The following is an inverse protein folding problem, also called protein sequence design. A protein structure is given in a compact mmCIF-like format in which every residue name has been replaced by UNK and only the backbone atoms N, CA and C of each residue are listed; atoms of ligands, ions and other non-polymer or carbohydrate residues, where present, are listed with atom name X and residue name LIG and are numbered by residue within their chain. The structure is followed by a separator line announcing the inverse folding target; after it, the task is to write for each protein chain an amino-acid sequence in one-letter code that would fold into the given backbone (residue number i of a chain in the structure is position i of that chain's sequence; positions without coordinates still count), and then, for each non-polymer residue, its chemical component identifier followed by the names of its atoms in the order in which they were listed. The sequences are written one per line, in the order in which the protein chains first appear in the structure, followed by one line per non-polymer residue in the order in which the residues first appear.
data_IF_526859186552
#
_entry.id   IF_526859186552
#
_cell.length_a   1.000
_cell.length_b   1.000
_cell.length_c   1.000
_cell.angle_alpha   90.00
_cell.angle_beta   90.00
_cell.angle_gamma   90.00
#
_symmetry.space_group_name_H-M   'P 1'
#
loop_
_entity.id
_entity.type
_entity.pdbx_description
1 polymer ?
#
# COMPACT_ATOMS: atom_id res chain seq x y z
N UNK A 1 4.57 -2.38 -18.79
CA UNK A 1 5.74 -2.96 -17.68
C UNK A 1 5.54 -4.06 -17.28
N UNK A 2 4.78 -5.25 -17.28
CA UNK A 2 4.20 -6.05 -16.53
C UNK A 2 5.33 -7.42 -17.66
N UNK A 3 5.52 -7.03 -19.15
CA UNK A 3 6.19 -7.87 -19.61
C UNK A 3 7.45 -8.33 -19.38
N UNK A 4 8.45 -6.83 -18.94
CA UNK A 4 9.20 -6.94 -18.57
C UNK A 4 10.02 -7.82 -17.36
N UNK A 5 8.37 -7.90 -16.23
CA UNK A 5 9.01 -8.58 -15.04
C UNK A 5 9.55 -9.97 -14.97
N UNK A 6 9.84 -10.53 -15.90
CA UNK A 6 11.15 -11.73 -15.97
C UNK A 6 12.42 -11.50 -15.93
N UNK A 7 12.34 -10.34 -16.79
CA UNK A 7 13.79 -9.87 -16.81
C UNK A 7 14.52 -9.50 -15.78
N UNK A 8 13.36 -8.18 -15.23
CA UNK A 8 13.42 -7.70 -13.65
C UNK A 8 13.66 -8.90 -12.23
N UNK A 9 13.40 -9.52 -12.38
CA UNK A 9 13.15 -10.63 -10.95
C UNK A 9 14.55 -11.18 -11.55
N UNK A 10 14.58 -12.00 -12.29
CA UNK A 10 16.10 -12.79 -13.22
C UNK A 10 17.10 -12.26 -12.80
N UNK A 11 17.01 -10.37 -12.42
CA UNK A 11 18.65 -10.02 -11.94
C UNK A 11 17.99 -9.42 -10.55
N UNK A 12 16.81 -9.49 -9.71
CA UNK A 12 17.13 -9.57 -8.41
C UNK A 12 18.24 -9.73 -7.63
N UNK A 13 18.13 -8.69 -6.75
CA UNK A 13 18.79 -8.60 -5.58
C UNK A 13 18.27 -8.33 -4.28
N UNK A 14 18.64 -8.68 -3.39
CA UNK A 14 18.09 -8.19 -1.56
C UNK A 14 17.93 -6.47 -1.06
N UNK A 15 18.93 -6.36 -1.94
CA UNK A 15 19.24 -4.74 -1.72
C UNK A 15 18.67 -3.62 -2.73
N UNK A 16 17.42 -3.69 -2.49
CA UNK A 16 16.29 -2.86 -3.68
C UNK A 16 16.80 -1.17 -2.80
N UNK A 17 16.58 -0.21 -3.58
CA UNK A 17 16.55 1.42 -2.95
C UNK A 17 15.10 2.01 -2.99
N UNK A 18 14.91 2.66 -1.77
CA UNK A 18 13.78 2.97 -2.04
C UNK A 18 13.50 4.16 -2.34
N UNK A 19 12.66 4.28 -3.49
CA UNK A 19 12.40 5.18 -3.93
C UNK A 19 11.32 6.35 -3.64
N UNK A 20 11.43 7.77 -3.39
CA UNK A 20 10.95 8.80 -2.28
C UNK A 20 9.77 9.05 -2.78
N UNK A 21 9.16 9.07 -4.25
CA UNK A 21 8.61 9.57 -4.83
C UNK A 21 7.14 8.06 -4.82
N UNK A 22 7.69 7.01 -4.95
CA UNK A 22 6.98 5.90 -5.16
C UNK A 22 6.57 5.68 -3.42
N UNK A 23 7.33 5.72 -2.54
CA UNK A 23 7.60 5.60 -0.95
C UNK A 23 6.13 6.63 -0.63
N UNK A 24 6.09 8.15 -0.71
CA UNK A 24 5.61 9.01 -0.74
C UNK A 24 3.94 8.21 -1.43
N UNK A 25 3.88 8.11 -2.97
CA UNK A 25 2.80 7.77 -2.81
C UNK A 25 1.57 6.92 -2.42
N UNK A 26 2.42 5.74 -1.87
CA UNK A 26 2.17 4.71 -1.60
C UNK A 26 1.78 5.03 0.02
N UNK A 27 2.66 5.59 0.61
CA UNK A 27 2.26 5.74 2.02
C UNK A 27 0.98 6.57 2.26
N UNK A 28 1.06 7.76 1.38
CA UNK A 28 0.00 8.76 1.65
C UNK A 28 -1.20 8.35 1.18
N UNK A 29 -1.53 7.33 0.39
CA UNK A 29 -2.28 6.37 0.00
C UNK A 29 -3.38 5.31 0.90
N UNK A 30 -2.45 4.86 1.75
CA UNK A 30 -2.61 4.14 2.72
C UNK A 30 -2.92 5.00 3.88
N UNK A 31 -2.52 6.04 4.03
CA UNK A 31 -2.86 6.97 5.12
C UNK A 31 -4.34 7.42 4.69
N UNK A 32 -4.63 7.72 3.58
CA UNK A 32 -5.74 8.36 3.12
C UNK A 32 -7.10 6.82 3.33
N UNK A 33 -6.64 5.71 2.84
CA UNK A 33 -7.42 4.91 3.63
C UNK A 33 -8.26 4.88 5.23
N UNK A 34 -7.18 4.89 5.63
CA UNK A 34 -7.19 5.23 7.22
C UNK A 34 -7.76 5.74 7.47
N UNK A 35 -7.89 7.23 7.27
CA UNK A 35 -8.48 8.33 8.05
C UNK A 35 -10.27 8.11 7.26
N UNK A 36 -10.46 7.34 6.55
CA UNK A 36 -11.50 7.58 5.61
C UNK A 36 -12.13 5.81 6.40
N UNK A 37 -11.92 5.46 6.82
CA UNK A 37 -11.82 4.39 7.46
C UNK A 37 -12.83 4.95 9.46
N UNK A 38 -11.56 5.73 9.58
CA UNK A 38 -11.65 6.26 11.04
C UNK A 38 -12.73 7.20 10.97
N UNK A 39 -12.63 8.04 9.99
CA UNK A 39 -14.39 8.90 9.74
C UNK A 39 -15.41 8.25 9.77
N UNK A 40 -15.45 7.04 9.05
CA UNK A 40 -16.94 6.08 9.49
C UNK A 40 -16.88 5.50 10.48
N UNK A 41 -16.11 5.40 11.97
CA UNK A 41 -16.12 4.90 12.84
C UNK A 41 -15.25 3.57 12.84
N UNK A 42 -15.01 2.87 12.33
CA UNK A 42 -14.08 1.66 12.37
C UNK A 42 -13.24 1.07 13.44
N UNK A 43 -13.24 0.52 14.08
CA UNK A 43 -12.00 -0.25 15.10
C UNK A 43 -10.76 0.14 14.31
N UNK A 44 -9.86 0.43 15.24
CA UNK A 44 -8.32 0.52 14.84
C UNK A 44 -7.91 -0.60 14.47
N UNK A 45 -8.60 -1.79 15.23
CA UNK A 45 -7.68 -3.24 15.07
C UNK A 45 -8.24 -3.70 13.16
N UNK A 46 -9.30 -3.13 12.84
CA UNK A 46 -9.83 -3.54 11.29
C UNK A 46 -9.25 -2.74 10.40
N UNK A 47 -9.00 -1.26 10.87
CA UNK A 47 -8.14 -0.24 9.99
C UNK A 47 -6.62 -0.94 10.28
N UNK A 48 -5.87 -0.94 10.77
CA UNK A 48 -4.71 -1.18 10.39
C UNK A 48 -4.41 -2.93 9.98
N UNK A 49 -5.41 -3.53 10.09
CA UNK A 49 -5.46 -5.15 9.69
C UNK A 49 -5.71 -4.99 7.95
N UNK A 50 -6.72 -3.91 7.75
CA UNK A 50 -7.16 -3.70 6.24
C UNK A 50 -6.23 -2.92 5.76
N UNK A 51 -5.48 -2.00 5.79
CA UNK A 51 -5.08 -0.86 5.58
C UNK A 51 -3.67 -0.89 5.58
N UNK A 52 -3.05 -1.99 6.38
CA UNK A 52 -1.47 -1.42 6.65
C UNK A 52 -1.06 -3.53 6.56
N UNK A 53 -1.62 -4.36 7.35
CA UNK A 53 -1.03 -5.47 7.90
C UNK A 53 -1.34 -6.24 6.56
N UNK A 54 -2.48 -6.55 5.93
CA UNK A 54 -2.72 -7.57 4.87
C UNK A 54 -2.06 -7.19 3.83
N UNK A 55 -2.00 -6.02 3.52
CA UNK A 55 -1.07 -5.38 2.21
C UNK A 55 0.47 -5.71 2.66
N UNK A 56 1.42 -5.50 3.93
CA UNK A 56 2.39 -5.55 3.58
C UNK A 56 2.96 -6.86 4.27
N UNK A 57 2.28 -7.91 4.79
CA UNK A 57 2.69 -8.93 5.47
C UNK A 57 1.87 -10.68 4.88
N UNK A 58 1.07 -10.27 3.72
CA UNK A 58 0.53 -10.85 2.70
C UNK A 58 0.35 -10.79 1.33
N UNK A 59 -0.04 -9.39 1.22
CA UNK A 59 -0.25 -9.47 -0.51
C UNK A 59 0.73 -8.76 -1.66
N UNK A 60 1.73 -8.01 -0.63
CA UNK A 60 2.65 -7.27 -1.24
C UNK A 60 4.20 -8.77 -1.44
N UNK A 61 4.26 -9.26 -0.50
CA UNK A 61 5.16 -10.45 -0.95
C UNK A 61 5.02 -11.44 -1.80
N UNK A 62 3.40 -11.93 -1.99
CA UNK A 62 2.75 -12.10 -3.45
C UNK A 62 3.15 -11.88 -4.90
N UNK A 63 3.32 -10.48 -4.86
CA UNK A 63 3.65 -9.48 -6.14
C UNK A 63 4.85 -9.69 -5.99
N UNK A 64 5.49 -9.14 -5.08
CA UNK A 64 7.11 -9.65 -5.11
C UNK A 64 7.64 -10.79 -5.34
N UNK A 65 6.85 -11.72 -5.43
CA UNK A 65 7.31 -13.18 -5.36
C UNK A 65 7.42 -13.20 -7.15
N UNK A 66 6.23 -13.00 -7.79
CA UNK A 66 5.79 -13.03 -8.79
C UNK A 66 5.10 -11.30 -9.65
N UNK A 67 3.95 -10.88 -9.56
CA UNK A 67 3.66 -9.90 -10.24
C UNK A 67 2.08 -9.88 -9.78
N UNK A 68 1.84 -9.00 -9.69
CA UNK A 68 0.13 -8.08 -9.73
C UNK A 68 -0.94 -8.77 -9.98
N UNK A 69 -0.73 -9.38 -11.25
CA UNK A 69 -1.60 -10.91 -11.54
C UNK A 69 -1.64 -12.22 -10.54
N UNK A 70 -0.40 -12.26 -9.79
CA UNK A 70 -0.44 -13.61 -9.35
C UNK A 70 -0.99 -13.26 -8.01
N UNK A 71 -1.09 -11.53 -7.01
CA UNK A 71 -1.48 -11.12 -6.15
C UNK A 71 -2.85 -11.18 -6.25
N UNK A 72 -3.42 -10.45 -7.59
CA UNK A 72 -4.78 -9.82 -7.31
C UNK A 72 -5.45 -11.35 -7.65
N UNK A 73 -5.09 -12.49 -8.29
CA UNK A 73 -6.40 -13.68 -8.97
C UNK A 73 -5.81 -14.40 -8.27
N UNK A 74 -5.14 -14.80 -6.96
CA UNK A 74 -5.07 -15.05 -6.31
C UNK A 74 -6.59 -15.10 -5.00
N UNK A 75 -6.71 -13.63 -4.85
CA UNK A 75 -7.77 -13.61 -3.81
C UNK A 75 -9.34 -13.72 -4.43
N UNK A 76 -10.36 -13.56 -3.64
CA UNK A 76 -11.96 -13.89 -4.07
C UNK A 76 -12.01 -13.10 -5.50
N UNK A 77 -13.34 -13.65 -5.87
CA UNK A 77 -13.67 -12.98 -7.47
C UNK A 77 -14.47 -11.24 -6.61
N UNK A 78 -14.78 -11.38 -5.65
CA UNK A 78 -14.97 -10.07 -5.20
C UNK A 78 -13.79 -9.18 -5.14
N UNK A 79 -12.46 -9.54 -4.55
CA UNK A 79 -11.14 -8.80 -4.76
C UNK A 79 -10.92 -8.42 -5.89
N UNK A 80 -11.21 -9.21 -7.19
CA UNK A 80 -10.62 -9.40 -8.30
C UNK A 80 -11.38 -8.48 -9.11
N UNK A 81 -12.66 -8.63 -9.21
CA UNK A 81 -13.76 -7.78 -9.74
C UNK A 81 -13.10 -6.34 -9.20
N UNK A 82 -13.22 -5.76 -7.57
CA UNK A 82 -12.55 -4.75 -7.26
C UNK A 82 -12.06 -3.90 -7.97
N UNK A 83 -10.55 -4.83 -7.90
CA UNK A 83 -9.35 -4.19 -8.28
C UNK A 83 -9.57 -4.19 -9.38
N UNK A 84 -10.14 -4.49 -10.49
CA UNK A 84 -10.34 -4.25 -11.87
C UNK A 84 -10.74 -3.05 -12.51
N UNK A 85 -11.80 -2.93 -11.30
CA UNK A 85 -12.64 -1.90 -11.76
C UNK A 85 -12.42 -0.12 -11.21
N UNK A 86 -11.19 -0.83 -10.12
CA UNK A 86 -11.52 0.83 -8.94
C UNK A 86 -9.73 1.17 -9.36
N UNK A 87 -8.98 -0.24 -9.59
CA UNK A 87 -7.33 0.57 -10.00
C UNK A 87 -6.97 1.63 -11.32
N UNK A 88 -8.10 1.83 -12.26
CA UNK A 88 -7.73 2.86 -13.53
C UNK A 88 -8.26 3.93 -12.84
N UNK A 89 -8.92 3.86 -11.98
CA UNK A 89 -9.72 5.17 -10.87
C UNK A 89 -8.40 5.64 -10.68
N UNK A 90 -7.43 5.15 -9.51
CA UNK A 90 -6.33 5.48 -8.94
C UNK A 90 -5.09 5.85 -10.05
N UNK A 91 -5.25 5.01 -10.83
CA UNK A 91 -3.71 5.50 -12.16
C UNK A 91 -4.23 7.10 -12.51
N UNK A 92 -5.26 7.02 -12.86
CA UNK A 92 -6.09 8.27 -13.58
C UNK A 92 -6.21 9.57 -12.18
N UNK A 93 -6.07 9.48 -11.07
CA UNK A 93 -5.57 9.89 -9.83
C UNK A 93 -4.34 10.43 -10.12
N UNK A 94 -3.80 9.64 -9.98
CA UNK A 94 -2.36 10.08 -10.10
C UNK A 94 -1.72 10.57 -11.02
N UNK A 95 -2.01 10.34 -12.28
CA UNK A 95 -1.89 10.88 -13.60
C UNK A 95 -2.15 11.85 -13.75
N UNK A 96 -3.30 12.66 -13.27
CA UNK A 96 -3.60 13.50 -13.35
C UNK A 96 -3.82 14.55 -12.64
N UNK A 97 -3.82 14.49 -11.59
CA UNK A 97 -3.08 15.51 -9.97
C UNK A 97 -2.18 15.27 -9.18
N UNK A 98 -2.08 14.32 -8.81
CA UNK A 98 -0.86 13.76 -7.39
C UNK A 98 0.53 14.29 -7.93
N UNK A 99 0.49 13.28 -9.56
CA UNK A 99 1.83 13.65 -10.09
C UNK A 99 2.49 14.66 -10.47
N UNK A 100 1.42 15.73 -11.51
CA UNK A 100 1.50 16.90 -11.91
C UNK A 100 1.65 18.14 -10.81
N UNK A 101 1.21 17.83 -9.45
CA UNK A 101 1.36 18.54 -8.42
C UNK A 101 2.90 18.09 -7.68
N UNK A 102 3.64 17.55 -7.63
CA UNK A 102 5.07 16.91 -7.27
C UNK A 102 6.00 18.42 -7.16
N UNK A 103 6.20 19.15 -8.02
CA UNK A 103 6.49 20.05 -7.96
C UNK A 103 6.56 21.29 -7.07
N UNK A 104 5.36 21.28 -6.46
CA UNK A 104 4.09 21.96 -5.53
C UNK A 104 5.08 21.48 -4.05
N UNK A 105 5.23 23.01 -2.99
CA UNK A 105 6.14 22.63 -2.09
C UNK A 105 4.51 22.19 -1.33
N UNK A 106 5.20 20.95 -0.33
CA UNK A 106 4.12 20.17 -0.02
C UNK A 106 3.77 21.12 1.45
N UNK A 107 2.34 20.82 2.17
CA UNK A 107 0.94 21.51 2.23
C UNK A 107 1.77 20.80 4.11
N UNK A 108 2.88 21.93 4.66
CA UNK A 108 3.48 21.49 6.10
C UNK A 108 1.92 20.68 7.36
N UNK A 109 0.80 21.18 7.05
CA UNK A 109 -0.51 20.99 8.31
C UNK A 109 -0.67 18.93 7.59
N UNK A 110 -0.52 19.18 6.29
CA UNK A 110 -0.99 17.38 5.69
C UNK A 110 0.52 16.59 6.68
N UNK A 111 1.39 17.28 6.54
CA UNK A 111 2.76 16.85 7.06
C UNK A 111 2.63 16.31 8.56
N UNK A 112 2.49 17.87 9.13
CA UNK A 112 2.12 17.44 10.54
C UNK A 112 0.89 15.80 10.79
N UNK A 113 -0.49 16.46 10.00
CA UNK A 113 -1.38 15.39 10.23
C UNK A 113 -0.88 13.77 10.66
N UNK A 114 0.23 14.03 9.21
CA UNK A 114 0.61 12.28 8.97
C UNK A 114 1.51 12.05 10.04
N UNK A 115 2.38 13.09 10.83
CA UNK A 115 3.25 12.78 11.72
C UNK A 115 2.33 12.25 13.08
N UNK A 116 1.67 13.13 13.21
CA UNK A 116 0.73 13.21 14.13
C UNK A 116 -0.46 12.15 14.39
N UNK A 117 -0.84 11.22 12.95
CA UNK A 117 -1.97 10.30 12.90
C UNK A 117 -1.44 9.22 14.32
N UNK A 118 -2.91 8.87 14.46
CA UNK A 118 -3.37 7.52 15.65
C UNK A 118 -2.93 6.55 15.17
N UNK A 119 -3.25 6.57 13.90
CA UNK A 119 -2.48 4.79 13.63
C UNK A 119 -1.37 4.44 13.66
N UNK A 120 -0.18 5.47 13.83
CA UNK A 120 1.12 4.53 13.95
C UNK A 120 1.48 4.27 15.71
N UNK A 121 0.63 4.46 16.28
CA UNK A 121 0.23 3.32 17.87
C UNK A 121 -0.24 2.39 17.92
N UNK A 122 -1.75 2.61 16.76
CA UNK A 122 -2.29 1.43 16.64
C UNK A 122 -1.47 0.26 16.06
N UNK A 123 -1.07 0.97 14.96
CA UNK A 123 -0.16 -0.42 14.01
C UNK A 123 1.09 -0.68 14.94
N UNK A 124 1.83 -0.55 15.98
CA UNK A 124 2.82 -0.48 17.08
C UNK A 124 1.96 -1.76 18.05
N UNK A 125 0.83 -1.24 18.34
CA UNK A 125 0.50 -2.20 19.23
C UNK A 125 -0.20 -3.26 18.71
N UNK A 126 -0.42 -3.54 17.24
CA UNK A 126 -1.06 -4.57 16.19
C UNK A 126 -0.27 -5.34 15.74
N UNK A 127 0.85 -4.87 15.81
CA UNK A 127 2.58 -5.56 15.42
C UNK A 127 2.90 -6.74 16.35
N UNK A 128 2.82 -6.19 17.34
CA UNK A 128 3.02 -6.96 18.69
C UNK A 128 2.67 -8.26 19.13
N UNK A 129 1.16 -8.60 18.13
CA UNK A 129 0.60 -9.62 18.21
C UNK A 129 0.49 -10.49 16.81
N UNK A 130 1.31 -10.30 15.87
CA UNK A 130 1.65 -10.50 14.49
C UNK A 130 2.36 -11.97 14.84
N UNK A 131 2.39 -13.00 13.94
CA UNK A 131 2.68 -14.41 13.68
C UNK A 131 4.71 -13.51 13.95
N UNK A 132 5.52 -14.98 15.06
CA UNK A 132 6.89 -14.44 14.66
C UNK A 132 7.78 -15.09 13.22
N UNK A 133 6.95 -15.54 12.49
CA UNK A 133 7.51 -15.30 11.19
C UNK A 133 6.79 -15.22 9.71
N UNK A 134 7.20 -14.35 8.77
CA UNK A 134 7.02 -13.93 7.66
C UNK A 134 6.63 -15.43 6.66
N UNK A 135 5.64 -14.96 5.92
CA UNK A 135 4.77 -15.49 5.05
C UNK A 135 6.26 -16.11 3.92
N UNK A 136 6.01 -17.49 3.65
CA UNK A 136 6.88 -18.35 2.31
C UNK A 136 6.31 -18.11 1.09
N UNK A 137 6.76 -17.43 0.16
CA UNK A 137 5.80 -17.06 -1.01
C UNK A 137 6.61 -18.13 -2.46
#
# INVERSE_FOLDING_TARGET
MWAHGDEVRARRRDDLPVDPVTAGVFVATTVAQVDEFAERGHAWSEIVNESVIEAVDSLLPSMHARDVAYMVDNCSRTARLGTRRWGPRFQAAYEQIALPALDTPADPELVQAFLDNPVHEALAAAAALRPSVDISV
#
